data_IF_006227590318
#
_entry.id   IF_006227590318
#
_cell.length_a   1.000
_cell.length_b   1.000
_cell.length_c   1.000
_cell.angle_alpha   90.00
_cell.angle_beta   90.00
_cell.angle_gamma   90.00
#
_symmetry.space_group_name_H-M   'P 1'
#
loop_
_entity.id
_entity.type
_entity.pdbx_description
1 polymer ?
#
# COMPACT_ATOMS: atom_id res chain seq x y z
N UNK A 1 -2.33 -28.99 -10.06
CA UNK A 1 -2.32 -29.33 -8.50
C UNK A 1 -3.97 -29.51 -8.61
N UNK A 2 -4.30 -30.33 -7.81
CA UNK A 2 -5.96 -30.43 -7.85
C UNK A 2 -6.07 -29.17 -6.88
N UNK A 3 -7.57 -28.95 -6.96
CA UNK A 3 -8.20 -27.15 -6.19
C UNK A 3 -8.04 -27.26 -4.45
N UNK A 4 -8.47 -28.67 -4.43
CA UNK A 4 -8.37 -29.32 -2.85
C UNK A 4 -7.14 -29.27 -2.67
N UNK A 5 -6.09 -30.14 -2.90
CA UNK A 5 -4.91 -29.62 -2.69
C UNK A 5 -4.50 -28.36 -2.91
N UNK A 6 -4.69 -27.82 -3.07
CA UNK A 6 -4.10 -25.79 -3.18
C UNK A 6 -4.95 -25.47 -1.97
N UNK A 7 -6.03 -25.69 -1.83
CA UNK A 7 -6.32 -24.73 -0.65
C UNK A 7 -6.49 -25.73 0.30
N UNK A 8 -6.05 -27.03 0.47
CA UNK A 8 -5.24 -27.31 1.90
C UNK A 8 -3.73 -26.88 2.30
N UNK A 9 -3.10 -26.98 1.06
CA UNK A 9 -1.81 -25.97 1.43
C UNK A 9 -1.65 -24.50 2.06
N UNK A 10 -2.46 -24.00 1.42
CA UNK A 10 -2.98 -22.26 1.58
C UNK A 10 -3.21 -22.45 3.24
N UNK A 11 -4.12 -23.40 3.66
CA UNK A 11 -4.53 -23.29 4.97
C UNK A 11 -3.59 -23.96 5.99
N UNK A 12 -2.72 -24.89 5.38
CA UNK A 12 -1.85 -25.19 6.13
C UNK A 12 -0.59 -24.19 6.49
N UNK A 13 -0.28 -23.20 5.64
CA UNK A 13 0.37 -22.05 5.04
C UNK A 13 -0.07 -20.92 5.97
N UNK A 14 -0.93 -20.63 6.08
CA UNK A 14 -1.52 -19.78 6.84
C UNK A 14 -1.41 -19.82 8.07
N UNK A 15 -1.89 -21.29 8.83
CA UNK A 15 -1.76 -21.90 10.15
C UNK A 15 -0.22 -21.83 10.35
N UNK A 16 0.49 -22.09 10.37
CA UNK A 16 2.58 -21.12 10.22
C UNK A 16 2.94 -20.18 10.46
N UNK A 17 1.55 -19.24 9.99
CA UNK A 17 1.86 -17.56 10.07
C UNK A 17 1.17 -16.84 11.37
N UNK A 18 2.03 -16.72 12.33
CA UNK A 18 1.79 -16.16 13.62
C UNK A 18 1.02 -14.71 13.39
N UNK A 19 1.51 -13.89 12.58
CA UNK A 19 0.60 -12.75 12.60
C UNK A 19 -0.41 -12.17 11.10
N UNK A 20 -1.04 -11.81 12.37
CA UNK A 20 -2.39 -11.39 10.79
C UNK A 20 -1.55 -10.45 9.65
N UNK A 21 -0.76 -9.83 9.95
CA UNK A 21 0.02 -9.26 8.92
C UNK A 21 1.13 -9.31 8.31
N UNK A 22 1.15 -10.04 6.88
CA UNK A 22 2.62 -10.55 6.97
C UNK A 22 3.42 -9.97 6.15
N UNK A 23 4.84 -9.59 6.05
CA UNK A 23 5.42 -8.94 5.39
C UNK A 23 6.43 -9.94 4.29
N UNK A 24 6.15 -9.53 3.00
CA UNK A 24 6.49 -10.81 2.04
C UNK A 24 7.42 -10.44 1.18
N UNK A 25 7.92 -10.99 0.54
CA UNK A 25 9.29 -10.53 -0.30
C UNK A 25 8.98 -11.15 -1.48
N UNK A 26 8.85 -10.75 -3.01
CA UNK A 26 8.59 -11.04 -4.14
C UNK A 26 9.55 -11.67 -4.60
N UNK A 27 9.28 -12.89 -4.88
CA UNK A 27 10.55 -13.67 -5.66
C UNK A 27 10.54 -13.47 -7.59
N UNK A 28 11.65 -13.84 -7.63
CA UNK A 28 11.88 -13.40 -9.35
C UNK A 28 11.02 -14.18 -9.92
N UNK A 29 9.38 -13.94 -10.46
CA UNK A 29 8.48 -14.60 -11.52
C UNK A 29 9.26 -14.19 -12.85
N UNK A 30 9.05 -15.42 -13.56
CA UNK A 30 9.59 -15.34 -15.31
C UNK A 30 8.50 -14.51 -15.64
N UNK A 31 7.32 -13.62 -15.43
CA UNK A 31 6.61 -12.99 -15.94
C UNK A 31 7.32 -11.08 -15.79
N UNK A 32 8.33 -11.23 -15.71
CA UNK A 32 8.99 -9.80 -15.16
C UNK A 32 8.77 -8.87 -13.46
N UNK A 33 8.35 -9.61 -12.45
CA UNK A 33 8.07 -9.11 -11.86
C UNK A 33 9.05 -8.90 -11.39
N UNK A 34 9.56 -7.54 -10.64
CA UNK A 34 11.05 -7.15 -9.49
C UNK A 34 10.88 -7.83 -8.80
N UNK A 35 11.87 -8.32 -8.66
CA UNK A 35 12.27 -9.66 -7.55
C UNK A 35 12.87 -8.28 -6.39
N UNK A 36 12.70 -8.55 -4.79
CA UNK A 36 13.52 -8.21 -3.81
C UNK A 36 12.40 -6.61 -2.80
N UNK A 37 11.52 -6.92 -3.60
CA UNK A 37 10.27 -6.09 -3.64
C UNK A 37 9.10 -6.41 -2.05
N UNK A 38 9.93 -5.73 -0.75
CA UNK A 38 8.69 -6.13 0.42
C UNK A 38 7.63 -5.61 0.24
N UNK A 39 6.41 -6.08 0.82
CA UNK A 39 4.79 -5.63 0.85
C UNK A 39 4.37 -6.66 1.66
N UNK A 40 3.77 -5.41 2.76
CA UNK A 40 2.84 -6.61 3.88
C UNK A 40 1.55 -6.74 3.55
N UNK A 41 1.27 -7.58 3.38
CA UNK A 41 -0.57 -8.33 3.01
C UNK A 41 -0.75 -9.10 4.40
N UNK A 42 -2.46 -9.14 4.14
CA UNK A 42 -2.96 -9.83 5.05
C UNK A 42 -2.48 -11.28 5.30
N UNK A 43 -2.72 -12.06 6.41
CA UNK A 43 -1.86 -13.88 6.35
C UNK A 43 -2.55 -14.63 5.51
N UNK A 44 -4.22 -14.37 4.62
CA UNK A 44 -4.66 -15.12 3.92
C UNK A 44 -3.86 -15.12 2.53
N UNK A 45 -3.94 -13.79 1.70
CA UNK A 45 -3.28 -13.26 1.13
C UNK A 45 -1.55 -13.80 1.15
N UNK A 46 -1.19 -13.96 1.88
CA UNK A 46 0.61 -14.25 2.32
C UNK A 46 0.89 -15.43 2.27
N UNK A 47 -0.51 -16.44 2.45
CA UNK A 47 -0.34 -17.80 2.54
C UNK A 47 -0.43 -18.60 0.89
N UNK A 48 -1.07 -17.37 0.20
CA UNK A 48 -1.77 -17.64 -1.21
C UNK A 48 -0.36 -17.29 -2.27
N UNK A 49 0.32 -16.37 -1.74
CA UNK A 49 1.80 -15.51 -1.83
C UNK A 49 2.37 -16.76 -2.32
N UNK A 50 2.46 -17.55 -1.11
CA UNK A 50 3.47 -18.26 -0.91
C UNK A 50 3.06 -19.86 -1.50
N UNK A 51 2.02 -20.09 -1.69
CA UNK A 51 2.04 -21.39 -2.33
C UNK A 51 2.23 -21.48 -3.58
N UNK A 52 2.03 -20.05 -4.31
CA UNK A 52 1.91 -20.09 -5.22
C UNK A 52 3.42 -19.68 -5.98
N UNK A 53 4.29 -19.69 -4.82
CA UNK A 53 5.62 -19.29 -5.06
C UNK A 53 6.18 -18.33 -5.60
N UNK A 54 4.97 -17.33 -5.34
CA UNK A 54 5.34 -15.92 -6.08
C UNK A 54 6.09 -14.83 -5.17
N UNK A 55 6.34 -15.11 -3.98
CA UNK A 55 7.13 -14.86 -2.78
C UNK A 55 7.39 -15.64 -1.60
N UNK A 56 8.13 -15.11 -0.46
CA UNK A 56 8.52 -15.55 0.25
C UNK A 56 8.49 -15.10 1.91
N UNK A 57 8.08 -15.74 2.96
CA UNK A 57 7.77 -14.97 4.23
C UNK A 57 9.67 -14.28 4.68
N UNK A 58 9.26 -12.74 4.82
CA UNK A 58 10.25 -11.67 5.13
C UNK A 58 11.06 -12.24 6.37
N UNK A 59 12.23 -12.56 6.53
CA UNK A 59 13.17 -12.48 8.15
C UNK A 59 12.21 -11.40 8.99
N UNK A 60 12.88 -11.99 10.22
CA UNK A 60 12.20 -10.25 10.90
C UNK A 60 12.83 -9.04 10.81
N UNK A 61 14.19 -9.21 10.50
CA UNK A 61 14.69 -7.73 10.13
C UNK A 61 14.75 -6.91 8.74
N UNK A 62 14.32 -8.20 8.24
CA UNK A 62 13.85 -7.49 6.46
C UNK A 62 12.22 -7.19 6.99
N UNK A 63 11.54 -7.60 7.89
CA UNK A 63 10.07 -7.08 8.15
C UNK A 63 10.10 -5.80 8.84
N UNK A 64 11.06 -5.07 9.99
CA UNK A 64 11.35 -4.46 10.31
C UNK A 64 11.65 -3.39 9.71
N UNK A 65 12.55 -3.41 8.57
CA UNK A 65 13.17 -2.41 7.64
C UNK A 65 12.39 -1.81 7.03
N UNK A 66 11.33 -2.97 6.65
CA UNK A 66 9.98 -2.29 5.80
C UNK A 66 9.04 -1.67 6.59
N UNK A 67 8.81 -1.91 7.87
CA UNK A 67 7.86 -1.28 8.07
C UNK A 67 8.63 0.10 8.75
N UNK A 68 9.74 0.28 8.91
CA UNK A 68 10.31 1.52 9.64
C UNK A 68 10.73 2.60 8.26
N UNK A 69 10.31 2.32 7.01
CA UNK A 69 10.65 2.56 5.80
C UNK A 69 8.90 3.07 5.53
N UNK A 70 8.12 2.35 5.64
CA UNK A 70 6.68 2.65 5.62
C UNK A 70 6.36 3.65 6.63
N UNK A 71 6.67 3.53 7.69
CA UNK A 71 6.43 4.76 9.04
C UNK A 71 6.92 6.05 8.30
N UNK A 72 7.91 6.20 7.63
CA UNK A 72 8.88 7.47 6.92
C UNK A 72 8.17 7.90 5.96
N UNK A 73 7.98 6.71 5.06
CA UNK A 73 7.17 7.61 3.65
C UNK A 73 5.61 7.69 4.18
N UNK A 74 4.69 7.02 5.25
CA UNK A 74 3.46 8.17 5.68
C UNK A 74 3.60 8.79 5.73
N UNK A 75 4.50 9.62 7.17
CA UNK A 75 4.70 10.99 7.29
C UNK A 75 4.87 11.97 6.53
N UNK A 76 5.87 11.21 5.54
CA UNK A 76 6.25 12.17 4.27
C UNK A 76 5.18 12.50 3.24
N UNK A 77 4.46 11.70 3.23
CA UNK A 77 2.64 11.64 2.52
C UNK A 77 2.06 12.29 2.57
N UNK A 78 1.78 12.42 4.00
CA UNK A 78 0.86 13.11 5.44
C UNK A 78 1.17 14.82 4.88
N UNK A 79 2.56 14.92 4.98
CA UNK A 79 3.08 16.30 5.09
C UNK A 79 2.73 16.89 3.67
N UNK A 80 2.63 16.58 2.44
CA UNK A 80 2.39 16.34 1.31
C UNK A 80 1.43 16.64 0.99
N UNK A 81 0.24 15.95 1.69
CA UNK A 81 -1.38 15.91 1.84
C UNK A 81 -1.79 17.61 2.52
N UNK A 82 -1.15 18.00 3.66
CA UNK A 82 -1.38 18.50 4.77
C UNK A 82 -1.08 20.16 3.62
N UNK A 83 0.25 19.97 3.30
CA UNK A 83 0.48 21.18 2.45
C UNK A 83 -0.33 21.73 1.17
N UNK A 84 -0.67 20.71 0.40
CA UNK A 84 -1.73 21.06 -0.91
C UNK A 84 -3.18 21.46 -0.52
N UNK A 85 -3.77 20.80 0.77
CA UNK A 85 -4.94 21.08 1.65
C UNK A 85 -4.85 22.70 1.73
N UNK A 86 -3.92 22.92 1.96
CA UNK A 86 -3.69 24.29 2.56
C UNK A 86 -3.69 25.37 1.40
N UNK A 87 -3.13 24.85 0.35
CA UNK A 87 -3.09 25.65 -0.75
C UNK A 87 -4.45 26.07 -1.52
N UNK A 88 -5.48 25.07 -1.55
CA UNK A 88 -6.65 25.02 -1.75
C UNK A 88 -7.55 25.52 -0.86
N UNK A 89 -7.59 26.24 -0.54
CA UNK A 89 -8.17 26.91 0.80
C UNK A 89 -7.93 28.37 1.10
N UNK A 90 -6.77 29.24 0.08
CA UNK A 90 -6.16 30.26 -0.09
C UNK A 90 -7.63 30.42 -1.17
N UNK A 91 -6.95 29.65 -2.58
CA UNK A 91 -7.66 29.79 -3.67
C UNK A 91 -9.56 30.64 -3.34
N UNK A 92 -10.03 29.63 -2.89
CA UNK A 92 -11.56 29.81 -2.50
C UNK A 92 -12.28 31.13 -1.84
N UNK A 93 -11.21 31.51 -0.93
CA UNK A 93 -11.63 32.99 -0.21
C UNK A 93 -11.32 34.08 -1.16
N UNK A 94 -10.11 34.32 -1.66
CA UNK A 94 -10.08 35.86 -2.78
C UNK A 94 -10.36 35.35 -4.02
N UNK A 95 -10.59 33.96 -4.44
CA UNK A 95 -11.14 34.13 -6.15
C UNK A 95 -12.76 33.89 -5.81
N UNK A 96 -13.21 33.68 -4.67
CA UNK A 96 -14.66 33.65 -4.46
C UNK A 96 -15.12 35.48 -4.56
N UNK A 97 -14.76 36.16 -3.86
CA UNK A 97 -14.72 37.63 -3.94
C UNK A 97 -14.31 38.60 -5.21
N UNK A 98 -13.82 37.75 -6.19
CA UNK A 98 -13.42 38.50 -7.69
C UNK A 98 -14.46 38.45 -8.43
N UNK A 99 -15.09 37.13 -8.21
CA UNK A 99 -16.32 36.65 -9.33
C UNK A 99 -17.79 37.52 -8.65
N UNK A 100 -17.93 37.67 -7.54
CA UNK A 100 -18.65 38.23 -6.71
C UNK A 100 -19.13 39.56 -7.67
N UNK A 101 -18.24 40.12 -7.32
CA UNK A 101 -17.67 41.90 -8.15
C UNK A 101 -18.14 42.21 -10.09
N UNK A 102 -17.79 41.01 -10.76
CA UNK A 102 -18.11 41.03 -11.81
C UNK A 102 -19.26 40.81 -12.75
N UNK A 103 -20.39 40.42 -11.73
CA UNK A 103 -21.64 40.41 -12.36
C UNK A 103 -22.99 40.98 -12.18
N UNK A 104 -22.04 42.28 -12.35
CA UNK A 104 -23.25 43.71 -12.52
C UNK A 104 -22.86 44.81 -13.09
N UNK A 105 -22.34 44.41 -14.44
CA UNK A 105 -22.84 45.42 -15.57
C UNK A 105 -22.47 44.77 -16.83
N UNK A 106 -24.08 44.73 -17.54
CA UNK A 106 -24.35 44.69 -18.78
C UNK A 106 -26.00 44.54 -18.86
N UNK A 107 -26.87 45.73 -19.06
CA UNK A 107 -28.01 46.89 -18.71
C UNK A 107 -27.72 47.78 -19.53
#
# INVERSE_FOLDING_TARGET
>A
MDIRTYFYKVHETERTLASLFVVVISNETQDGGKAGHAVEVARDVAAHMIVDGRARVATEAEAEEFRQEQSRNTARAEEVRAASSLKVTILTEDGMRALQHGGKQRG
#
